data_IF_262877163635
#
_entry.id   IF_262877163635
#
_cell.length_a   1.000
_cell.length_b   1.000
_cell.length_c   1.000
_cell.angle_alpha   90.00
_cell.angle_beta   90.00
_cell.angle_gamma   90.00
#
_symmetry.space_group_name_H-M   'P 1'
#
loop_
_entity.id
_entity.type
_entity.pdbx_description
1 polymer ?
#
# COMPACT_ATOMS: atom_id res chain seq x y z
N UNK A 1 -2.36 -18.60 -15.24
CA UNK A 1 -2.19 -18.39 -14.04
C UNK A 1 -2.00 -16.52 -13.66
N UNK A 2 -1.76 -15.68 -14.89
CA UNK A 2 -1.63 -14.51 -14.72
C UNK A 2 -2.48 -13.84 -14.60
N UNK A 3 -3.78 -14.02 -15.49
CA UNK A 3 -5.06 -13.46 -15.49
C UNK A 3 -5.69 -13.98 -13.91
N UNK A 4 -5.48 -14.55 -13.59
CA UNK A 4 -6.22 -14.62 -12.07
C UNK A 4 -5.51 -13.91 -10.71
N UNK A 5 -4.22 -13.72 -10.56
CA UNK A 5 -3.49 -12.47 -9.94
C UNK A 5 -3.97 -11.33 -10.63
N UNK A 6 -4.15 -10.87 -12.03
CA UNK A 6 -5.02 -9.42 -11.66
C UNK A 6 -6.01 -9.43 -11.61
N UNK A 7 -7.36 -10.30 -11.31
CA UNK A 7 -8.09 -10.22 -11.61
C UNK A 7 -8.38 -9.94 -9.84
N UNK A 8 -7.69 -10.67 -8.98
CA UNK A 8 -7.65 -10.86 -7.79
C UNK A 8 -7.06 -9.56 -6.78
N UNK A 9 -6.13 -9.19 -8.02
CA UNK A 9 -5.73 -7.27 -7.90
C UNK A 9 -7.18 -6.16 -7.97
N UNK A 10 -7.57 -6.40 -9.04
CA UNK A 10 -8.91 -5.92 -9.06
C UNK A 10 -9.89 -5.80 -7.94
N UNK A 11 -10.26 -7.18 -7.67
CA UNK A 11 -11.35 -7.64 -6.71
C UNK A 11 -10.84 -6.80 -5.32
N UNK A 12 -9.33 -6.64 -4.87
CA UNK A 12 -8.69 -6.48 -3.81
C UNK A 12 -9.02 -4.48 -3.86
N UNK A 13 -8.84 -4.14 -4.74
CA UNK A 13 -8.85 -2.92 -4.85
C UNK A 13 -10.08 -2.57 -5.22
N UNK A 14 -11.14 -2.99 -5.57
CA UNK A 14 -12.51 -2.46 -5.61
C UNK A 14 -13.45 -3.04 -4.35
N UNK A 15 -12.78 -3.78 -3.36
CA UNK A 15 -13.42 -4.53 -2.17
C UNK A 15 -12.64 -2.94 -1.50
N UNK A 16 -12.11 -2.55 -0.92
CA UNK A 16 -10.88 -1.57 -0.49
C UNK A 16 -11.72 -0.52 -0.87
N UNK A 17 -12.04 0.23 -2.05
CA UNK A 17 -13.03 1.50 -2.44
C UNK A 17 -14.32 0.95 -1.65
N UNK A 18 -15.29 -0.25 -1.75
CA UNK A 18 -16.25 -0.12 -1.11
C UNK A 18 -15.99 0.43 0.48
N UNK A 19 -15.44 -0.35 1.08
CA UNK A 19 -15.12 -0.59 2.50
C UNK A 19 -15.31 1.13 2.94
N UNK A 20 -14.09 1.88 2.07
CA UNK A 20 -13.82 3.03 2.33
C UNK A 20 -15.43 4.06 2.19
N UNK A 21 -15.95 3.89 0.93
CA UNK A 21 -16.70 4.81 0.94
C UNK A 21 -17.91 4.62 1.40
N UNK A 22 -18.48 3.61 1.72
CA UNK A 22 -19.83 3.05 2.41
C UNK A 22 -19.50 2.39 3.62
N UNK A 23 -18.20 1.99 4.71
CA UNK A 23 -18.13 1.50 5.93
C UNK A 23 -17.66 2.62 6.71
N UNK A 24 -16.53 3.03 6.39
CA UNK A 24 -15.92 4.30 6.95
C UNK A 24 -16.15 5.20 7.27
N UNK A 25 -17.43 6.33 6.91
CA UNK A 25 -17.83 7.41 7.25
C UNK A 25 -18.88 6.70 8.43
N UNK A 26 -19.30 5.60 8.20
CA UNK A 26 -20.83 4.75 9.37
C UNK A 26 -19.13 4.41 10.75
N UNK A 27 -18.37 3.92 10.33
CA UNK A 27 -17.50 3.54 11.41
C UNK A 27 -17.10 4.63 12.17
N UNK A 28 -16.77 6.09 11.63
CA UNK A 28 -16.19 7.10 11.84
C UNK A 28 -17.37 7.69 12.70
N UNK A 29 -18.99 8.10 12.31
CA UNK A 29 -20.12 8.08 13.03
C UNK A 29 -20.51 7.94 14.64
N UNK A 30 -20.51 6.38 14.09
CA UNK A 30 -20.31 5.66 15.32
C UNK A 30 -19.03 5.83 16.17
N UNK A 31 -18.10 5.51 16.20
CA UNK A 31 -16.99 6.55 16.96
C UNK A 31 -17.16 7.24 17.76
N UNK A 32 -17.31 8.60 17.02
CA UNK A 32 -17.81 9.91 17.51
C UNK A 32 -18.89 9.40 18.55
N UNK A 33 -19.92 8.97 17.69
CA UNK A 33 -20.92 8.85 18.95
C UNK A 33 -21.17 8.31 20.11
N UNK A 34 -20.43 7.23 20.54
CA UNK A 34 -19.60 6.32 21.44
C UNK A 34 -18.72 7.21 22.11
N UNK A 35 -18.05 7.90 21.84
CA UNK A 35 -17.19 8.71 22.54
C UNK A 35 -17.21 10.44 21.94
N UNK A 36 -17.82 10.88 22.54
CA UNK A 36 -18.19 12.10 22.43
C UNK A 36 -17.03 13.20 22.78
N UNK A 37 -15.76 13.03 23.56
CA UNK A 37 -14.39 13.90 23.73
C UNK A 37 -13.91 13.80 22.57
N UNK A 38 -14.05 12.55 21.96
CA UNK A 38 -13.00 12.45 20.73
C UNK A 38 -13.52 12.70 19.22
N UNK A 39 -14.55 13.36 19.47
CA UNK A 39 -15.54 13.52 18.19
C UNK A 39 -15.10 14.42 17.34
N UNK A 40 -14.00 15.58 18.02
CA UNK A 40 -13.04 16.58 17.37
C UNK A 40 -12.19 15.44 16.02
N UNK A 41 -11.93 14.87 16.78
CA UNK A 41 -10.40 13.73 15.85
C UNK A 41 -11.36 12.75 14.64
N UNK A 42 -12.60 12.54 14.45
CA UNK A 42 -13.35 11.63 13.74
C UNK A 42 -12.85 12.44 12.43
N UNK A 43 -12.70 14.15 11.84
CA UNK A 43 -12.49 14.18 10.61
C UNK A 43 -10.99 14.04 10.04
N UNK A 44 -9.78 14.71 11.27
CA UNK A 44 -8.58 14.34 11.13
C UNK A 44 -8.03 12.84 10.65
N UNK A 45 -8.64 11.88 11.58
CA UNK A 45 -8.61 10.42 11.24
C UNK A 45 -8.91 10.19 9.84
N UNK A 46 -10.35 10.13 9.65
CA UNK A 46 -11.13 9.91 8.84
C UNK A 46 -10.14 10.73 6.71
N UNK A 47 -9.62 11.62 7.29
CA UNK A 47 -8.73 12.38 6.33
C UNK A 47 -7.68 11.39 6.37
N UNK A 48 -6.77 11.24 7.34
CA UNK A 48 -5.85 10.55 7.38
C UNK A 48 -5.83 9.13 6.80
N UNK A 49 -6.86 8.22 7.03
CA UNK A 49 -7.05 7.46 6.44
C UNK A 49 -7.55 7.17 4.95
N UNK A 50 -8.19 8.31 4.07
CA UNK A 50 -8.07 8.43 2.74
C UNK A 50 -6.71 8.96 2.14
N UNK A 51 -6.26 10.06 2.60
CA UNK A 51 -4.94 10.10 2.37
C UNK A 51 -4.22 8.44 2.19
N UNK A 52 -4.06 7.50 2.89
CA UNK A 52 -3.38 6.34 2.71
C UNK A 52 -4.22 5.50 1.71
N UNK A 53 -5.23 6.11 1.21
CA UNK A 53 -5.90 5.47 0.00
C UNK A 53 -4.50 5.88 -1.52
N UNK A 54 -4.17 6.61 -0.78
CA UNK A 54 -3.31 7.35 -2.26
C UNK A 54 -2.32 6.45 -2.83
N UNK A 55 -1.17 6.25 -1.49
CA UNK A 55 -0.36 5.44 -1.59
C UNK A 55 -0.40 3.32 -2.58
N UNK A 56 -1.59 2.85 -1.59
CA UNK A 56 -2.95 2.19 -2.10
C UNK A 56 -2.89 1.24 -3.44
N UNK A 57 -3.29 2.73 -3.79
CA UNK A 57 -3.92 2.67 -5.45
C UNK A 57 -2.65 2.74 -6.24
N UNK A 58 -1.63 3.71 -5.91
CA UNK A 58 -0.52 3.41 -6.92
C UNK A 58 0.33 1.85 -6.61
N UNK A 59 0.59 1.27 -5.65
CA UNK A 59 0.72 0.01 -5.30
C UNK A 59 -0.11 -0.86 -6.34
N UNK A 60 -1.26 -0.86 -6.35
CA UNK A 60 -1.75 -1.71 -7.01
C UNK A 60 -1.83 -1.67 -8.54
N UNK A 61 -2.12 -0.18 -8.89
CA UNK A 61 -2.05 0.29 -10.16
C UNK A 61 -0.50 -0.51 -10.48
N UNK A 62 0.78 -0.32 -9.89
CA UNK A 62 1.86 -0.97 -10.91
C UNK A 62 2.18 -2.26 -10.66
N UNK A 63 1.46 -2.91 -9.62
CA UNK A 63 1.17 -4.29 -9.09
C UNK A 63 1.00 -5.02 -10.63
N UNK A 64 -0.16 -4.15 -10.86
CA UNK A 64 -0.86 -4.46 -12.22
C UNK A 64 -0.32 -3.95 -13.49
N UNK A 65 0.54 -3.38 -13.71
CA UNK A 65 2.06 -3.17 -14.63
C UNK A 65 2.82 -3.85 -14.99
N UNK A 66 3.42 -4.63 -13.41
CA UNK A 66 3.97 -5.77 -13.15
C UNK A 66 3.31 -6.53 -14.09
N UNK A 67 2.72 -7.38 -13.75
CA UNK A 67 1.85 -8.23 -14.41
C UNK A 67 1.75 -8.35 -15.96
N UNK A 68 0.98 -7.17 -16.35
CA UNK A 68 0.88 -6.98 -17.59
C UNK A 68 2.58 -6.58 -18.79
N UNK A 69 3.73 -6.63 -18.25
CA UNK A 69 5.23 -6.81 -18.39
C UNK A 69 5.43 -8.24 -18.83
N UNK A 70 5.02 -8.88 -17.68
CA UNK A 70 5.49 -10.20 -17.80
C UNK A 70 4.52 -10.84 -18.76
N UNK A 71 3.41 -10.79 -19.32
CA UNK A 71 2.77 -11.35 -20.30
C UNK A 71 3.65 -10.78 -21.49
N UNK A 72 3.80 -9.59 -21.50
CA UNK A 72 4.31 -8.96 -23.10
C UNK A 72 6.15 -9.72 -22.66
N UNK A 73 6.96 -10.58 -22.27
CA UNK A 73 7.98 -11.25 -21.97
C UNK A 73 9.01 -9.84 -21.83
N UNK A 74 8.72 -8.78 -21.19
CA UNK A 74 9.07 -7.99 -20.83
C UNK A 74 9.53 -7.76 -19.06
N UNK A 75 9.61 -8.93 -18.15
CA UNK A 75 9.53 -9.13 -16.80
C UNK A 75 10.84 -8.39 -16.53
N UNK A 76 11.81 -8.46 -17.39
CA UNK A 76 13.49 -8.23 -16.85
C UNK A 76 13.62 -7.06 -17.63
N UNK A 77 13.34 -5.59 -17.19
CA UNK A 77 13.16 -4.59 -17.87
C UNK A 77 13.55 -3.57 -17.12
N UNK A 78 13.90 -2.13 -17.04
CA UNK A 78 13.75 -1.06 -16.51
C UNK A 78 12.27 -0.77 -16.07
N UNK A 79 11.57 -1.00 -16.61
CA UNK A 79 10.15 -0.60 -16.55
C UNK A 79 9.39 -1.73 -15.57
N UNK A 80 9.72 -2.65 -15.13
CA UNK A 80 9.75 -3.59 -14.53
C UNK A 80 9.84 -2.76 -12.95
N UNK A 81 11.39 -2.96 -12.71
CA UNK A 81 12.28 -2.19 -11.84
C UNK A 81 11.77 -0.66 -11.47
N UNK A 82 10.92 0.00 -12.52
CA UNK A 82 10.28 1.54 -12.24
C UNK A 82 9.12 0.76 -11.01
N UNK A 83 8.29 0.18 -11.51
CA UNK A 83 7.13 -0.16 -11.13
C UNK A 83 7.47 -0.67 -9.68
N UNK A 84 8.10 -1.72 -9.48
CA UNK A 84 8.46 -2.28 -8.25
C UNK A 84 9.31 -1.22 -7.41
N UNK A 85 9.93 -0.45 -7.63
CA UNK A 85 9.87 0.88 -7.06
C UNK A 85 8.79 1.33 -6.79
N UNK A 86 7.96 1.83 -7.58
CA UNK A 86 6.84 2.50 -6.55
C UNK A 86 5.95 1.76 -6.31
N UNK A 87 6.08 0.03 -5.63
CA UNK A 87 5.43 -0.53 -4.99
C UNK A 87 6.31 -0.38 -3.34
N UNK A 88 7.37 -0.81 -3.84
CA UNK A 88 8.45 -0.11 -2.44
C UNK A 88 7.70 1.08 -1.55
N UNK A 89 7.85 2.32 -2.44
CA UNK A 89 7.69 3.18 -1.75
C UNK A 89 6.37 3.72 -1.54
N UNK A 90 5.13 3.18 -2.50
CA UNK A 90 3.62 3.38 -1.83
C UNK A 90 3.74 2.77 -0.59
N UNK A 91 4.16 1.93 -0.15
CA UNK A 91 4.27 0.74 0.96
C UNK A 91 4.83 1.23 2.16
N UNK A 92 6.02 1.90 2.03
CA UNK A 92 7.31 2.80 3.08
C UNK A 92 5.67 4.22 3.15
N UNK A 93 5.10 4.79 1.97
CA UNK A 93 4.48 5.71 2.78
C UNK A 93 3.20 5.11 3.07
N UNK A 94 2.54 4.22 3.40
CA UNK A 94 1.74 3.62 4.22
C UNK A 94 1.80 3.96 5.61
N UNK A 95 3.15 3.08 5.78
CA UNK A 95 3.82 2.48 7.16
C UNK A 95 4.00 3.99 7.90
N UNK A 96 4.80 5.36 7.71
CA UNK A 96 5.11 6.44 7.46
C UNK A 96 3.13 7.13 8.25
N UNK A 97 2.54 6.87 7.06
CA UNK A 97 1.17 7.50 7.15
C UNK A 97 0.44 6.86 8.77
N UNK A 98 0.46 5.60 9.10
CA UNK A 98 -0.02 4.85 10.18
C UNK A 98 0.99 4.97 11.26
N UNK A 99 2.16 5.35 11.16
CA UNK A 99 2.90 6.10 12.28
C UNK A 99 2.36 7.21 12.76
N UNK A 100 2.52 7.96 11.79
CA UNK A 100 2.07 9.77 12.31
C UNK A 100 0.68 9.73 12.93
N UNK A 101 -0.30 8.66 12.58
CA UNK A 101 -1.74 9.01 12.81
C UNK A 101 -1.56 8.09 14.14
N UNK A 102 -1.07 7.06 14.38
CA UNK A 102 -0.83 6.73 15.65
C UNK A 102 -0.24 7.35 16.61
N UNK A 103 1.14 8.21 16.23
CA UNK A 103 1.36 9.12 17.31
C UNK A 103 0.71 10.16 17.79
N UNK A 104 -0.35 10.74 17.31
CA UNK A 104 -1.38 12.32 16.37
C UNK A 104 -2.28 11.38 17.58
N UNK A 105 -3.21 10.20 17.73
CA UNK A 105 -3.64 9.59 18.55
C UNK A 105 -3.43 9.21 20.08
N UNK A 106 -1.93 9.18 19.75
CA UNK A 106 -1.53 9.04 21.30
C UNK A 106 -1.26 10.09 22.19
N UNK A 107 -0.69 11.36 21.12
CA UNK A 107 -0.51 12.75 21.77
C UNK A 107 -2.18 13.25 22.24
N UNK A 108 -2.94 13.04 21.48
CA UNK A 108 -4.56 13.10 22.05
C UNK A 108 -4.68 12.09 22.72
N UNK A 109 -4.67 11.21 23.63
CA UNK A 109 -4.66 10.34 24.53
C UNK A 109 -5.99 9.12 23.98
N UNK A 110 -6.05 9.13 22.36
CA UNK A 110 -7.25 8.73 21.91
C UNK A 110 -7.19 7.42 21.45
N UNK A 111 -5.99 6.56 21.38
CA UNK A 111 -5.18 5.76 21.18
C UNK A 111 -6.18 4.23 22.04
N UNK A 112 -7.00 4.19 21.40
CA UNK A 112 -8.00 3.16 22.26
C UNK A 112 -7.18 1.62 21.50
N UNK A 113 -7.47 0.52 22.24
CA UNK A 113 -6.60 -1.02 22.01
C UNK A 113 -6.75 -1.33 20.40
N UNK A 114 -7.87 -1.28 19.99
CA UNK A 114 -8.87 -1.85 18.81
C UNK A 114 -8.20 -1.24 17.67
N UNK A 115 -7.83 0.04 17.88
CA UNK A 115 -7.04 1.11 16.71
C UNK A 115 -5.73 1.04 16.61
N UNK A 116 -4.95 0.80 18.20
CA UNK A 116 -3.48 0.64 17.76
C UNK A 116 -3.14 -1.03 17.33
N UNK A 117 -4.34 -2.29 17.80
CA UNK A 117 -3.87 -3.60 16.82
C UNK A 117 -4.16 -3.25 14.97
N UNK A 118 -4.85 -2.69 14.78
CA UNK A 118 -5.67 -2.36 13.31
C UNK A 118 -4.59 -1.77 13.24
N UNK A 119 -3.95 -0.94 13.37
CA UNK A 119 -2.74 -0.08 12.89
C UNK A 119 -1.34 -0.45 12.88
N UNK A 120 -0.78 -1.41 13.90
CA UNK A 120 0.07 -2.48 14.02
C UNK A 120 0.01 -3.28 12.97
N UNK A 121 -1.22 -4.14 12.71
CA UNK A 121 -1.37 -5.25 11.12
C UNK A 121 -1.06 -4.62 10.03
N UNK A 122 -1.68 -3.17 9.51
CA UNK A 122 -1.58 -2.88 8.98
C UNK A 122 0.07 -2.07 8.01
N UNK A 123 1.01 -1.72 9.25
CA UNK A 123 2.62 -1.26 8.96
C UNK A 123 2.84 -2.90 8.59
N UNK A 124 2.92 -3.71 9.73
CA UNK A 124 3.05 -4.96 9.26
C UNK A 124 2.82 -5.52 7.87
N UNK A 125 1.52 -5.42 7.25
CA UNK A 125 2.00 -5.94 6.18
C UNK A 125 2.24 -5.41 4.86
N UNK A 126 2.33 -4.39 5.41
CA UNK A 126 3.07 -2.54 4.35
C UNK A 126 4.64 -2.92 4.45
N UNK A 127 5.12 -3.55 5.51
CA UNK A 127 6.73 -4.03 5.70
C UNK A 127 6.81 -5.43 4.72
N UNK A 128 6.01 -6.25 4.94
CA UNK A 128 6.05 -7.64 4.30
C UNK A 128 5.70 -6.88 2.61
N UNK A 129 5.18 -6.34 2.45
CA UNK A 129 4.93 -6.14 1.04
C UNK A 129 6.55 -5.40 0.42
N UNK A 130 6.84 -3.79 1.16
CA UNK A 130 7.81 -3.01 1.41
C UNK A 130 9.11 -4.23 1.21
N UNK A 131 9.49 -5.29 2.07
CA UNK A 131 10.61 -6.16 2.09
C UNK A 131 10.38 -7.37 1.26
N UNK A 132 9.73 -7.36 0.07
CA UNK A 132 9.62 -8.62 -0.70
C UNK A 132 9.57 -7.65 -1.97
N UNK A 133 9.19 -6.71 -2.13
CA UNK A 133 9.44 -5.63 -3.24
C UNK A 133 11.05 -5.30 -3.36
N UNK A 134 11.43 -5.03 -2.40
CA UNK A 134 13.37 -4.45 -2.06
C UNK A 134 13.77 -5.80 -2.39
N UNK A 135 13.77 -6.72 -1.95
CA UNK A 135 14.67 -8.00 -2.37
C UNK A 135 14.52 -8.48 -4.06
N UNK A 136 13.09 -8.44 -4.56
CA UNK A 136 12.67 -8.91 -6.11
C UNK A 136 13.47 -7.37 -6.52
N UNK A 137 13.74 -6.21 -6.21
CA UNK A 137 14.28 -4.95 -6.86
C UNK A 137 15.62 -5.16 -7.15
N UNK A 138 16.46 -5.87 -5.78
CA UNK A 138 18.03 -5.85 -6.02
C UNK A 138 17.91 -7.03 -6.93
N UNK A 139 17.18 -8.29 -6.97
CA UNK A 139 17.55 -9.21 -8.20
C UNK A 139 17.32 -8.79 -9.38
N UNK A 140 16.44 -7.94 -9.78
CA UNK A 140 15.81 -7.49 -10.75
C UNK A 140 17.06 -7.18 -11.93
N UNK A 141 17.38 -5.88 -11.10
CA UNK A 141 18.76 -4.69 -11.40
C UNK A 141 19.84 -5.70 -11.76
N UNK A 142 20.47 -6.29 -10.92
CA UNK A 142 21.63 -7.67 -11.48
C UNK A 142 21.07 -8.44 -12.95
N UNK A 143 20.07 -8.49 -12.81
CA UNK A 143 19.67 -9.35 -14.00
C UNK A 143 19.62 -8.38 -15.14
N UNK A 144 19.14 -7.40 -15.34
CA UNK A 144 18.81 -6.18 -16.17
C UNK A 144 20.43 -5.74 -16.66
N UNK A 145 21.24 -6.01 -15.27
CA UNK A 145 22.80 -5.23 -15.72
C UNK A 145 23.25 -6.28 -16.54
N UNK A 146 23.50 -7.75 -16.07
CA UNK A 146 23.92 -8.89 -16.62
C UNK A 146 23.18 -8.79 -18.18
N UNK A 147 22.41 -8.65 -18.35
CA UNK A 147 21.63 -8.67 -19.94
C UNK A 147 21.77 -7.80 -20.77
N UNK A 148 22.25 -6.63 -20.22
CA UNK A 148 23.02 -5.31 -20.92
C UNK A 148 24.30 -5.40 -21.26
N UNK A 149 24.67 -6.12 -20.52
CA UNK A 149 26.54 -6.14 -20.70
C UNK A 149 26.36 -7.52 -21.80
N UNK A 150 25.79 -7.95 -22.33
CA UNK A 150 25.83 -9.58 -22.84
C UNK A 150 25.20 -8.85 -24.46
N UNK A 151 24.60 -8.39 -24.56
CA UNK A 151 24.08 -7.06 -25.69
C UNK A 151 24.56 -6.10 -26.16
N UNK A 152 26.07 -5.51 -25.39
CA UNK A 152 27.25 -4.61 -25.81
C UNK A 152 28.44 -5.07 -26.37
N UNK A 153 28.29 -6.43 -25.98
CA UNK A 153 29.64 -7.45 -26.17
C UNK A 153 29.41 -7.99 -27.49
N UNK A 154 28.41 -8.41 -28.06
CA UNK A 154 27.94 -8.56 -29.56
C UNK A 154 28.09 -7.99 -30.70
#
# INVERSE_FOLDING_TARGET
MLNSLKISLVIIGFTILMISIFWLPSAANTLADQNPEYAYLKYPLLFGIYLTCIPFYIGVYNGFVILRLIEKDKAFTEYTNRSLTYVFYSSIAIILLYIIGMLYLLLNNALHPSLFLLGIGIIFMSFIIASAAGVIKALLIKVIEIKNEHDLTI
#
